data_IF_622476133444
#
_entry.id   IF_622476133444
#
_cell.length_a   1.000
_cell.length_b   1.000
_cell.length_c   1.000
_cell.angle_alpha   90.00
_cell.angle_beta   90.00
_cell.angle_gamma   90.00
#
_symmetry.space_group_name_H-M   'P 1'
#
loop_
_entity.id
_entity.type
_entity.pdbx_description
1 polymer ?
#
# COMPACT_ATOMS: atom_id res chain seq x y z
N UNK A 1 2.14 0.08 -22.06
CA UNK A 1 1.27 -0.15 -20.66
C UNK A 1 2.21 -1.44 -19.75
N UNK A 2 2.47 -1.15 -18.71
CA UNK A 2 2.92 -2.50 -17.78
C UNK A 2 2.07 -3.38 -17.78
N UNK A 3 2.04 -4.54 -17.72
CA UNK A 3 1.53 -6.00 -17.03
C UNK A 3 1.26 -6.07 -15.91
N UNK A 4 -0.05 -6.21 -15.55
CA UNK A 4 -0.22 -6.44 -13.88
C UNK A 4 0.15 -7.62 -13.73
N UNK A 5 1.07 -7.73 -12.29
CA UNK A 5 1.33 -8.54 -11.70
C UNK A 5 0.30 -10.20 -11.78
N UNK A 6 0.65 -11.32 -11.42
CA UNK A 6 -0.23 -12.31 -11.31
C UNK A 6 -1.24 -11.96 -9.65
N UNK A 7 -2.33 -12.16 -9.62
CA UNK A 7 -3.39 -12.38 -9.36
C UNK A 7 -4.26 -13.36 -8.90
N UNK A 8 -3.93 -14.25 -7.88
CA UNK A 8 -4.18 -15.50 -8.08
C UNK A 8 -5.13 -16.45 -7.31
N UNK A 9 -5.82 -15.52 -6.20
CA UNK A 9 -6.70 -15.23 -5.59
C UNK A 9 -7.64 -14.65 -6.72
N UNK A 10 -7.59 -13.63 -7.60
CA UNK A 10 -8.30 -12.90 -8.11
C UNK A 10 -9.17 -11.60 -7.27
N UNK A 11 -8.87 -11.61 -6.20
CA UNK A 11 -8.92 -10.25 -5.34
C UNK A 11 -8.18 -8.96 -5.43
N UNK A 12 -7.12 -8.97 -6.22
CA UNK A 12 -6.45 -7.79 -6.01
C UNK A 12 -6.74 -6.59 -6.79
N UNK A 13 -7.88 -6.96 -7.64
CA UNK A 13 -9.12 -5.24 -8.01
C UNK A 13 -9.62 -4.59 -7.45
N UNK A 14 -9.99 -6.01 -5.90
CA UNK A 14 -10.49 -5.60 -4.73
C UNK A 14 -9.73 -4.86 -3.89
N UNK A 15 -8.44 -5.33 -3.49
CA UNK A 15 -7.69 -4.94 -2.49
C UNK A 15 -7.05 -2.53 -2.97
N UNK A 16 -7.35 -3.26 -4.45
CA UNK A 16 -6.77 -1.50 -4.84
C UNK A 16 -7.86 -0.58 -4.77
N UNK A 17 -8.60 -1.14 -4.72
CA UNK A 17 -10.17 -0.43 -4.73
C UNK A 17 -10.47 -0.07 -3.39
N UNK A 18 -10.45 -0.68 -2.43
CA UNK A 18 -9.97 -0.15 -1.08
C UNK A 18 -9.16 0.64 -0.87
N UNK A 19 -7.95 0.72 -1.26
CA UNK A 19 -7.08 1.54 -0.84
C UNK A 19 -7.19 3.11 -1.65
N UNK A 20 -7.72 2.51 -2.91
CA UNK A 20 -8.06 3.92 -3.79
C UNK A 20 -9.44 4.88 -2.85
N UNK A 21 -10.15 4.28 -2.76
CA UNK A 21 -10.89 4.63 -1.27
C UNK A 21 -10.34 5.32 -0.33
N UNK A 22 -9.46 5.08 0.22
CA UNK A 22 -8.70 5.41 1.50
C UNK A 22 -7.73 6.52 0.90
N UNK A 23 -7.30 6.54 0.05
CA UNK A 23 -6.05 7.71 -0.91
C UNK A 23 -7.59 8.62 -1.21
N UNK A 24 -8.24 8.64 -1.64
CA UNK A 24 -9.23 10.20 -2.12
C UNK A 24 -10.14 10.90 -0.79
N UNK A 25 -10.12 9.63 -0.14
CA UNK A 25 -10.68 10.31 1.32
C UNK A 25 -9.71 11.39 1.86
N UNK A 26 -7.94 10.95 1.73
CA UNK A 26 -7.00 11.71 1.69
C UNK A 26 -6.89 12.67 1.46
N UNK A 27 -6.93 12.78 -0.01
CA UNK A 27 -7.27 13.83 -0.72
C UNK A 27 -8.20 14.81 -0.65
N UNK A 28 -9.45 14.51 -0.28
CA UNK A 28 -10.60 15.50 0.29
C UNK A 28 -10.26 16.32 1.44
N UNK A 29 -9.23 15.59 2.80
CA UNK A 29 -9.42 16.00 3.36
C UNK A 29 -7.94 17.31 3.70
N UNK A 30 -7.02 16.63 2.60
CA UNK A 30 -5.86 17.65 2.73
C UNK A 30 -5.90 18.45 1.11
N UNK A 31 -6.20 18.37 -0.02
CA UNK A 31 -6.20 19.10 -1.20
C UNK A 31 -5.23 18.72 -2.03
N UNK A 32 -4.57 17.63 -1.64
CA UNK A 32 -3.57 16.95 -2.51
C UNK A 32 -3.97 16.85 -3.70
N UNK A 33 -3.43 16.79 -4.76
CA UNK A 33 -3.57 16.12 -5.96
C UNK A 33 -3.58 14.41 -5.98
N UNK A 34 -3.99 14.20 -6.77
CA UNK A 34 -3.50 12.60 -7.20
C UNK A 34 -2.26 12.29 -7.20
N UNK A 35 -1.86 12.76 -7.95
CA UNK A 35 -0.33 12.44 -8.50
C UNK A 35 0.85 12.53 -7.16
N UNK A 36 0.60 13.51 -6.02
CA UNK A 36 1.05 13.67 -4.91
C UNK A 36 0.76 12.90 -3.72
N UNK A 37 -0.84 12.10 -4.06
CA UNK A 37 -1.58 11.61 -2.50
C UNK A 37 -0.79 10.51 -2.00
N UNK A 38 -0.11 9.86 -2.87
CA UNK A 38 0.86 8.57 -2.21
C UNK A 38 1.53 8.76 -1.21
N UNK A 39 2.95 9.83 -1.86
CA UNK A 39 3.65 10.11 -1.29
C UNK A 39 3.48 10.57 -0.08
N UNK A 40 2.24 11.88 0.17
CA UNK A 40 1.77 12.35 0.61
C UNK A 40 1.30 11.81 2.16
N UNK A 41 0.47 10.88 1.69
CA UNK A 41 -0.44 9.56 2.47
C UNK A 41 0.68 8.62 3.43
N UNK A 42 1.88 8.58 2.64
CA UNK A 42 2.90 7.98 3.29
C UNK A 42 3.96 8.41 4.32
N UNK A 43 3.84 9.86 4.16
CA UNK A 43 4.36 10.80 4.64
C UNK A 43 3.28 10.95 6.01
N UNK A 44 2.32 11.09 6.13
CA UNK A 44 1.51 11.54 6.91
C UNK A 44 1.29 10.34 7.53
N UNK A 45 1.02 8.88 7.34
CA UNK A 45 0.76 7.77 8.59
C UNK A 45 2.55 7.63 8.71
N UNK A 46 3.44 7.74 8.74
CA UNK A 46 4.81 8.01 9.45
C UNK A 46 4.59 8.98 10.85
N UNK A 47 3.72 9.77 10.40
CA UNK A 47 3.48 10.77 11.77
C UNK A 47 2.40 10.33 12.37
N UNK A 48 1.28 9.54 12.06
CA UNK A 48 0.62 8.85 12.76
C UNK A 48 1.23 7.91 13.60
N UNK A 49 2.09 7.36 13.36
CA UNK A 49 2.36 6.08 13.73
C UNK A 49 3.59 6.47 14.75
N UNK A 50 4.50 7.56 14.40
CA UNK A 50 5.12 8.03 15.62
C UNK A 50 4.13 8.47 17.16
N UNK A 51 2.81 8.96 16.82
CA UNK A 51 1.95 9.15 17.43
C UNK A 51 0.87 8.12 18.38
N UNK A 52 0.95 7.51 17.52
CA UNK A 52 -0.01 6.32 17.75
C UNK A 52 0.44 4.79 18.17
N UNK A 53 1.96 5.11 18.23
CA UNK A 53 3.20 3.93 18.86
C UNK A 53 2.78 2.75 18.01
N UNK A 54 2.39 2.85 16.63
CA UNK A 54 2.79 2.33 15.66
C UNK A 54 4.40 2.06 15.25
N UNK A 55 4.98 0.73 15.01
CA UNK A 55 6.17 0.38 14.12
C UNK A 55 5.65 0.47 12.80
N UNK A 56 6.17 1.47 12.09
CA UNK A 56 5.47 1.47 10.68
C UNK A 56 6.53 1.32 9.71
N UNK A 57 7.46 1.03 10.18
CA UNK A 57 8.98 0.13 9.21
C UNK A 57 8.38 -1.47 9.87
N UNK A 58 7.81 -1.84 10.53
CA UNK A 58 7.83 -3.44 11.05
C UNK A 58 6.56 -3.61 10.01
N UNK A 59 5.52 -2.61 9.90
CA UNK A 59 3.94 -2.72 8.80
C UNK A 59 4.52 -3.16 7.56
N UNK A 60 5.03 -2.30 7.22
CA UNK A 60 5.83 -2.19 5.70
C UNK A 60 6.52 -3.01 5.31
N UNK A 61 7.41 -4.01 6.05
CA UNK A 61 7.62 -5.31 5.98
C UNK A 61 6.58 -6.23 5.18
N UNK A 62 6.10 -6.28 6.70
CA UNK A 62 5.10 -7.24 6.93
C UNK A 62 3.84 -6.99 5.12
N UNK A 63 3.74 -6.02 5.04
CA UNK A 63 2.80 -5.14 4.01
C UNK A 63 2.97 -5.90 2.60
N UNK A 64 4.45 -5.86 2.56
CA UNK A 64 5.47 -6.07 1.37
C UNK A 64 5.23 -7.90 1.45
N UNK A 65 5.51 -8.38 2.63
CA UNK A 65 5.30 -10.15 2.43
C UNK A 65 3.96 -10.56 2.24
N UNK A 66 3.04 -9.77 2.44
CA UNK A 66 1.48 -9.85 2.01
C UNK A 66 1.50 -9.69 0.31
N UNK A 67 2.13 -8.75 0.18
CA UNK A 67 2.05 -8.34 -1.72
C UNK A 67 3.11 -9.05 -2.21
N UNK A 68 3.87 -9.42 -1.85
CA UNK A 68 4.53 -10.93 -2.71
C UNK A 68 3.81 -11.95 -2.62
N UNK A 69 2.90 -12.37 -2.09
CA UNK A 69 2.34 -13.39 -1.65
C UNK A 69 0.70 -13.41 -2.48
N UNK A 70 0.27 -12.19 -2.72
CA UNK A 70 -1.01 -12.00 -3.06
C UNK A 70 -0.63 -12.08 -4.77
N UNK A 71 0.96 -11.70 -4.98
CA UNK A 71 1.11 -11.60 -6.48
C UNK A 71 1.86 -13.29 -6.66
N UNK A 72 1.87 -13.71 -5.80
CA UNK A 72 3.13 -14.91 -6.45
C UNK A 72 3.91 -14.88 -6.87
N UNK A 73 4.92 -13.57 -6.57
CA UNK A 73 6.13 -13.34 -6.44
C UNK A 73 6.91 -14.07 -5.76
N UNK A 74 8.57 -14.68 -5.95
CA UNK A 74 9.52 -15.63 -5.67
C UNK A 74 10.02 -14.67 -4.29
N UNK A 75 9.86 -15.22 -3.20
CA UNK A 75 10.82 -15.02 -2.30
C UNK A 75 11.84 -14.55 -2.43
N UNK A 76 12.61 -13.43 -1.06
CA UNK A 76 13.97 -13.00 -2.02
C UNK A 76 15.06 -13.77 -1.66
N UNK A 77 14.32 -15.64 -1.45
CA UNK A 77 15.38 -16.22 -1.18
C UNK A 77 15.28 -17.01 -1.55
N UNK A 78 15.82 -17.63 -2.46
CA UNK A 78 15.07 -18.46 -3.12
C UNK A 78 16.79 -19.52 -2.99
N UNK A 79 16.16 -20.52 -3.24
CA UNK A 79 16.84 -21.52 -3.01
C UNK A 79 17.52 -21.79 -2.43
#
# INVERSE_FOLDING_TARGET
MPTLPPDPDGQNNERALWADHALRAFMAETGTDYEDALCDLLCDLMHLSDRATFDFEAALVRARDHYLAETEQPGPLTD
#
